data_IF_952477722464
#
_entry.id   IF_952477722464
#
_cell.length_a   1.000
_cell.length_b   1.000
_cell.length_c   1.000
_cell.angle_alpha   90.00
_cell.angle_beta   90.00
_cell.angle_gamma   90.00
#
_symmetry.space_group_name_H-M   'P 1'
#
loop_
_entity.id
_entity.type
_entity.pdbx_description
1 polymer ?
#
# COMPACT_ATOMS: atom_id res chain seq x y z
N UNK A 1 -69.65 -26.17 53.74
CA UNK A 1 -69.16 -27.55 54.70
C UNK A 1 -67.64 -27.77 54.76
N UNK A 2 -67.13 -27.56 55.84
CA UNK A 2 -66.75 -28.40 56.93
C UNK A 2 -65.45 -28.94 56.66
N UNK A 3 -64.39 -28.47 57.34
CA UNK A 3 -63.52 -29.01 58.25
C UNK A 3 -62.28 -30.00 57.21
N UNK A 4 -60.96 -29.90 57.93
CA UNK A 4 -60.36 -29.75 59.23
C UNK A 4 -58.91 -29.44 59.08
N UNK A 5 -58.55 -29.03 60.19
CA UNK A 5 -57.34 -28.39 60.56
C UNK A 5 -56.88 -29.70 61.03
N UNK A 6 -55.63 -29.37 61.32
CA UNK A 6 -54.20 -30.38 62.24
C UNK A 6 -54.13 -31.68 61.58
N UNK A 7 -52.46 -31.85 61.66
CA UNK A 7 -51.49 -31.40 62.33
C UNK A 7 -50.04 -31.46 62.47
N UNK A 8 -49.27 -31.09 62.67
CA UNK A 8 -47.50 -31.22 62.80
C UNK A 8 -47.26 -31.95 62.09
N UNK A 9 -46.04 -31.52 62.20
CA UNK A 9 -44.94 -31.75 62.84
C UNK A 9 -43.68 -31.29 61.87
N UNK A 10 -42.86 -30.61 63.25
CA UNK A 10 -41.39 -30.13 63.23
C UNK A 10 -40.49 -31.26 62.44
N UNK A 11 -40.48 -31.34 61.26
CA UNK A 11 -38.68 -32.07 61.12
C UNK A 11 -38.09 -30.72 60.45
N UNK A 12 -37.37 -30.13 61.85
CA UNK A 12 -36.14 -29.74 61.59
C UNK A 12 -35.18 -30.50 61.25
N UNK A 13 -35.38 -30.41 60.20
CA UNK A 13 -34.54 -30.99 58.96
C UNK A 13 -33.16 -30.11 59.13
N UNK A 14 -32.09 -30.38 60.34
CA UNK A 14 -30.67 -30.39 60.31
C UNK A 14 -30.08 -30.78 58.91
N UNK A 15 -29.86 -29.10 58.64
CA UNK A 15 -29.32 -29.25 57.51
C UNK A 15 -27.68 -28.91 58.02
N UNK A 16 -27.14 -30.18 57.95
CA UNK A 16 -25.53 -29.89 58.11
C UNK A 16 -24.92 -29.33 57.55
N UNK A 17 -23.64 -28.39 57.91
CA UNK A 17 -23.19 -27.27 57.73
C UNK A 17 -22.47 -27.75 56.78
N UNK A 18 -22.74 -28.52 55.89
CA UNK A 18 -21.96 -28.45 54.34
C UNK A 18 -20.91 -27.35 54.47
N UNK A 19 -19.82 -27.59 55.00
CA UNK A 19 -18.63 -26.34 54.90
C UNK A 19 -18.93 -25.91 53.30
N UNK A 20 -19.03 -24.39 53.06
CA UNK A 20 -18.69 -23.82 51.97
C UNK A 20 -17.32 -24.09 51.75
N UNK A 21 -16.48 -24.92 51.29
CA UNK A 21 -15.41 -24.25 50.97
C UNK A 21 -15.23 -23.15 49.80
N UNK A 22 -15.14 -22.25 50.54
CA UNK A 22 -14.62 -20.82 49.73
C UNK A 22 -13.73 -21.61 48.94
N UNK A 23 -13.13 -21.10 47.74
CA UNK A 23 -12.34 -21.49 46.83
C UNK A 23 -11.33 -20.72 46.92
N UNK A 24 -10.00 -21.12 48.06
CA UNK A 24 -9.33 -20.59 48.38
C UNK A 24 -8.69 -20.04 46.94
N UNK A 25 -8.37 -19.00 47.05
CA UNK A 25 -7.57 -18.21 46.33
C UNK A 25 -6.53 -18.77 45.82
N UNK A 26 -6.14 -19.06 44.08
CA UNK A 26 -5.26 -19.82 43.62
C UNK A 26 -3.83 -19.83 44.52
N UNK A 27 -3.67 -19.09 44.67
CA UNK A 27 -2.42 -18.06 45.60
C UNK A 27 -1.93 -18.90 47.11
N UNK A 28 -3.30 -18.99 47.32
CA UNK A 28 -2.89 -20.13 48.64
C UNK A 28 -2.98 -21.30 48.29
N UNK A 29 -3.42 -22.33 47.85
CA UNK A 29 -2.61 -23.56 47.27
C UNK A 29 -1.95 -24.49 47.26
N UNK A 30 -1.06 -23.14 46.60
CA UNK A 30 0.55 -23.61 46.46
C UNK A 30 1.42 -22.93 47.18
N UNK A 31 1.11 -22.57 48.44
CA UNK A 31 1.89 -21.80 49.84
C UNK A 31 3.10 -22.69 50.28
N UNK A 32 2.48 -24.04 50.25
CA UNK A 32 3.61 -25.34 51.10
C UNK A 32 4.64 -25.86 49.72
N UNK A 33 3.74 -25.74 48.52
CA UNK A 33 5.04 -25.97 47.95
C UNK A 33 6.45 -25.04 47.39
N UNK A 34 5.74 -23.69 47.24
CA UNK A 34 6.73 -22.66 47.51
C UNK A 34 7.65 -22.27 48.27
N UNK A 35 7.22 -22.88 50.19
CA UNK A 35 7.76 -22.78 50.82
C UNK A 35 9.26 -23.81 51.12
N UNK A 36 8.69 -25.26 50.24
CA UNK A 36 9.45 -25.96 49.83
C UNK A 36 10.45 -26.26 48.62
N UNK A 37 10.54 -24.80 47.87
CA UNK A 37 11.36 -24.17 47.11
C UNK A 37 12.51 -23.44 47.11
N UNK A 38 11.68 -22.72 48.41
CA UNK A 38 12.40 -22.31 49.09
C UNK A 38 14.27 -22.60 49.31
N UNK A 39 14.21 -23.71 49.55
CA UNK A 39 15.56 -24.11 49.99
C UNK A 39 15.90 -25.24 49.28
N UNK A 40 15.03 -25.10 47.98
CA UNK A 40 15.43 -26.50 46.51
C UNK A 40 16.56 -25.74 46.02
N UNK A 41 17.62 -26.36 44.84
CA UNK A 41 18.24 -26.69 44.04
C UNK A 41 17.81 -25.48 43.30
N UNK A 42 19.16 -25.11 42.18
CA UNK A 42 18.65 -23.67 41.58
C UNK A 42 17.41 -24.86 39.74
N UNK A 43 17.53 -26.30 39.50
CA UNK A 43 17.29 -26.65 38.72
C UNK A 43 15.99 -26.89 38.74
N UNK A 44 15.65 -27.13 40.31
CA UNK A 44 14.10 -27.61 40.49
C UNK A 44 13.04 -25.95 40.66
N UNK A 45 13.66 -25.23 41.28
CA UNK A 45 13.45 -23.94 40.76
C UNK A 45 13.07 -23.20 39.64
N UNK A 46 13.45 -23.49 38.60
CA UNK A 46 13.44 -23.18 37.14
C UNK A 46 12.70 -24.81 36.64
N UNK A 47 12.48 -25.79 36.90
CA UNK A 47 11.64 -26.62 36.53
C UNK A 47 10.31 -26.59 36.98
N UNK A 48 9.89 -26.25 38.35
CA UNK A 48 8.59 -25.46 38.61
C UNK A 48 8.15 -24.48 38.24
N UNK A 49 9.48 -23.40 37.67
CA UNK A 49 8.78 -22.04 37.16
C UNK A 49 8.02 -22.31 35.97
N UNK A 50 8.82 -23.26 34.88
CA UNK A 50 8.31 -24.11 33.77
C UNK A 50 7.11 -24.59 33.81
N UNK A 51 7.23 -25.14 34.68
CA UNK A 51 5.68 -26.34 34.64
C UNK A 51 4.50 -25.48 35.42
N UNK A 52 4.94 -24.75 35.63
CA UNK A 52 3.73 -23.34 36.38
C UNK A 52 3.50 -22.70 35.20
N UNK A 53 4.33 -22.01 35.32
CA UNK A 53 4.65 -20.90 33.95
C UNK A 53 4.54 -21.04 32.36
N UNK A 54 4.35 -22.43 31.83
CA UNK A 54 4.56 -23.01 30.62
C UNK A 54 4.35 -21.82 29.60
N UNK A 55 2.97 -21.51 29.45
CA UNK A 55 2.11 -21.03 29.11
C UNK A 55 2.64 -19.53 29.05
N UNK A 56 2.87 -18.49 29.99
CA UNK A 56 3.67 -17.21 30.26
C UNK A 56 4.79 -17.25 29.85
N UNK A 57 5.31 -18.01 29.54
CA UNK A 57 7.32 -18.17 29.08
C UNK A 57 6.65 -18.30 27.67
N UNK A 58 5.92 -19.62 27.18
CA UNK A 58 5.69 -19.35 25.79
C UNK A 58 5.31 -18.26 24.99
N UNK A 59 4.28 -17.69 25.62
CA UNK A 59 4.06 -16.40 25.39
C UNK A 59 4.40 -15.01 25.31
N UNK A 60 5.55 -14.92 26.46
CA UNK A 60 6.31 -14.04 26.50
C UNK A 60 7.81 -14.18 25.18
N UNK A 61 8.38 -15.58 25.05
CA UNK A 61 9.31 -15.96 24.11
C UNK A 61 8.50 -15.78 22.73
N UNK A 62 7.57 -16.19 22.16
CA UNK A 62 6.61 -15.56 21.05
C UNK A 62 6.73 -13.90 20.83
N UNK A 63 5.96 -13.07 22.10
CA UNK A 63 6.27 -11.68 21.58
C UNK A 63 7.74 -11.31 21.72
N UNK A 64 8.54 -11.60 22.42
CA UNK A 64 9.98 -10.92 22.14
C UNK A 64 10.47 -11.78 20.71
N UNK A 65 10.48 -12.66 20.19
CA UNK A 65 10.18 -12.88 19.15
C UNK A 65 9.71 -12.21 17.86
N UNK A 66 8.80 -12.13 18.04
CA UNK A 66 7.70 -10.88 17.10
C UNK A 66 8.45 -9.54 17.36
N UNK A 67 8.84 -8.94 18.42
CA UNK A 67 9.21 -7.86 19.12
C UNK A 67 10.67 -8.04 17.53
N UNK A 68 11.18 -8.79 18.28
CA UNK A 68 12.63 -8.47 17.67
C UNK A 68 12.59 -8.81 15.96
N UNK A 69 11.94 -9.37 15.22
CA UNK A 69 11.63 -9.58 13.78
C UNK A 69 10.86 -8.17 13.51
N UNK A 70 10.50 -7.40 14.54
CA UNK A 70 9.95 -5.89 13.79
C UNK A 70 11.39 -5.28 14.17
N UNK A 71 12.08 -5.25 14.89
CA UNK A 71 13.45 -4.21 14.94
C UNK A 71 14.00 -4.75 13.98
N UNK A 72 14.07 -5.77 13.30
CA UNK A 72 14.96 -6.91 12.73
C UNK A 72 14.66 -5.78 10.85
N UNK A 73 13.25 -5.96 10.72
CA UNK A 73 12.64 -5.80 10.05
C UNK A 73 12.94 -4.20 9.55
N UNK A 74 12.52 -3.25 10.70
CA UNK A 74 12.60 -1.80 10.81
C UNK A 74 13.99 -1.53 10.13
N UNK A 75 14.89 -1.68 10.96
CA UNK A 75 16.63 -1.89 10.98
C UNK A 75 17.32 -2.00 9.91
N UNK A 76 16.53 -3.45 9.19
CA UNK A 76 17.26 -3.48 7.59
C UNK A 76 15.85 -2.92 6.46
N UNK A 77 14.79 -1.86 6.66
CA UNK A 77 13.59 -1.55 5.89
C UNK A 77 15.14 -0.25 4.76
N UNK A 78 15.06 -0.95 3.34
CA UNK A 78 15.78 -0.17 2.53
C UNK A 78 14.59 1.11 1.91
N UNK A 79 15.60 2.45 1.96
CA UNK A 79 14.95 3.80 1.63
C UNK A 79 14.09 3.25 0.46
N UNK A 80 13.13 4.23 -0.14
CA UNK A 80 12.24 3.73 -1.18
C UNK A 80 13.30 5.19 -2.05
N UNK A 81 13.86 4.81 -3.14
CA UNK A 81 14.51 6.30 -3.98
C UNK A 81 13.83 6.33 -5.01
N UNK A 82 13.03 5.67 -5.29
CA UNK A 82 11.69 5.97 -6.11
C UNK A 82 10.53 4.60 -6.48
N UNK A 83 9.30 5.41 -6.47
CA UNK A 83 8.41 3.94 -6.07
C UNK A 83 7.27 5.22 -7.34
N UNK A 84 7.06 4.15 -8.68
CA UNK A 84 6.41 4.09 -9.81
C UNK A 84 4.76 3.21 -9.25
N UNK A 85 3.83 3.26 -9.86
CA UNK A 85 2.87 2.40 -9.73
C UNK A 85 2.38 2.28 -11.57
N UNK A 86 2.22 0.90 -11.82
CA UNK A 86 2.05 0.53 -13.05
C UNK A 86 0.64 0.42 -13.19
N UNK A 87 -0.22 1.11 -13.39
CA UNK A 87 -1.78 1.23 -13.20
C UNK A 87 -2.23 0.14 -14.53
N UNK A 88 -3.09 -0.87 -13.84
CA UNK A 88 -3.56 -1.46 -14.97
C UNK A 88 -2.70 -2.78 -15.82
N UNK A 89 -1.06 -2.48 -15.24
CA UNK A 89 0.02 -3.11 -16.03
C UNK A 89 -0.46 -4.86 -15.14
N UNK A 90 0.40 -5.57 -16.10
CA UNK A 90 0.77 -6.85 -15.54
C UNK A 90 2.42 -7.31 -16.14
N UNK A 91 3.48 -7.94 -15.92
CA UNK A 91 4.20 -8.67 -16.00
C UNK A 91 3.74 -9.64 -17.10
N UNK A 92 4.94 -9.60 -18.63
CA UNK A 92 4.85 -10.66 -18.98
C UNK A 92 4.76 -12.10 -18.88
N UNK A 93 6.06 -11.73 -17.92
CA UNK A 93 6.47 -13.26 -17.33
C UNK A 93 6.58 -13.09 -16.25
N UNK A 94 5.26 -13.80 -15.72
CA UNK A 94 5.02 -13.75 -14.57
C UNK A 94 5.65 -15.10 -13.47
N UNK A 95 6.25 -15.81 -14.22
CA UNK A 95 6.74 -16.81 -14.02
C UNK A 95 8.20 -16.67 -13.39
N UNK A 96 9.37 -15.35 -13.76
CA UNK A 96 10.03 -14.47 -13.21
C UNK A 96 10.12 -13.99 -12.06
N UNK A 97 10.28 -14.12 -10.78
CA UNK A 97 10.64 -14.17 -9.60
C UNK A 97 11.49 -12.28 -9.64
N UNK A 98 12.38 -11.97 -11.24
CA UNK A 98 13.27 -11.35 -11.16
C UNK A 98 13.09 -9.77 -11.75
N UNK A 99 13.15 -8.65 -11.03
CA UNK A 99 12.77 -6.79 -11.55
C UNK A 99 12.97 -7.63 -13.11
N UNK A 100 12.83 -6.83 -14.18
CA UNK A 100 13.29 -5.99 -15.45
C UNK A 100 14.74 -5.82 -15.49
N UNK A 101 15.71 -5.80 -16.40
CA UNK A 101 16.96 -5.38 -16.29
C UNK A 101 17.11 -3.87 -16.60
N UNK A 102 16.26 -3.49 -17.51
CA UNK A 102 15.86 -2.00 -17.30
C UNK A 102 15.86 -1.24 -15.97
N UNK A 103 15.07 -2.00 -14.51
CA UNK A 103 15.03 -0.85 -13.60
C UNK A 103 16.59 -1.30 -12.68
N UNK A 104 17.30 -2.01 -13.20
CA UNK A 104 18.35 -2.42 -12.44
C UNK A 104 19.12 -1.21 -13.09
N UNK A 105 19.48 -1.68 -14.52
CA UNK A 105 20.58 -0.33 -15.33
C UNK A 105 19.78 1.36 -14.96
N UNK A 106 18.63 1.72 -14.81
CA UNK A 106 17.97 2.66 -14.39
C UNK A 106 18.48 2.87 -12.95
N UNK A 107 18.58 2.27 -12.19
CA UNK A 107 19.14 2.32 -10.88
C UNK A 107 20.59 2.37 -10.86
N UNK A 108 21.48 1.75 -11.85
CA UNK A 108 23.02 1.74 -11.79
C UNK A 108 23.13 3.50 -12.33
N UNK A 109 22.57 3.91 -13.52
CA UNK A 109 22.63 5.20 -14.25
C UNK A 109 22.45 6.31 -13.09
N UNK A 110 21.47 6.47 -11.63
CA UNK A 110 21.37 7.57 -11.39
C UNK A 110 21.89 7.00 -10.12
N UNK A 111 22.98 5.92 -9.62
CA UNK A 111 23.95 5.73 -8.80
C UNK A 111 23.06 5.24 -7.49
N UNK A 112 21.95 4.48 -7.67
CA UNK A 112 20.82 4.34 -6.29
C UNK A 112 21.72 2.73 -6.03
N UNK A 113 22.51 2.48 -4.78
CA UNK A 113 22.94 1.48 -4.21
C UNK A 113 21.58 0.85 -3.46
N UNK A 114 21.42 -0.37 -4.46
CA UNK A 114 20.38 -1.17 -3.95
C UNK A 114 20.70 -2.35 -2.67
N UNK A 115 22.12 -2.11 -2.26
CA UNK A 115 21.75 -2.28 -0.78
C UNK A 115 20.84 -1.39 0.03
N UNK A 116 21.08 -0.74 0.08
CA UNK A 116 20.40 0.42 1.07
C UNK A 116 19.27 1.26 0.46
N UNK A 117 18.92 1.29 -0.83
CA UNK A 117 17.48 2.14 -1.57
C UNK A 117 17.09 0.72 -2.08
N UNK A 118 15.83 1.54 -2.29
CA UNK A 118 14.69 0.36 -3.75
C UNK A 118 13.89 1.05 -4.40
N UNK A 119 14.04 1.06 -5.86
CA UNK A 119 13.15 1.03 -6.59
C UNK A 119 12.02 0.21 -6.84
N UNK A 120 10.84 1.21 -6.86
CA UNK A 120 9.56 0.06 -6.92
C UNK A 120 8.59 0.45 -8.34
N UNK A 121 8.98 -0.65 -9.42
CA UNK A 121 7.66 -0.54 -10.19
C UNK A 121 6.48 -1.58 -9.79
N UNK A 122 5.46 -0.56 -9.48
CA UNK A 122 4.32 -1.41 -8.95
C UNK A 122 3.38 -1.72 -9.59
N UNK A 123 3.27 -3.51 -10.00
CA UNK A 123 2.02 -3.37 -11.11
C UNK A 123 0.81 -4.35 -10.26
N UNK A 124 0.82 -4.01 -8.75
CA UNK A 124 -0.27 -4.75 -7.70
C UNK A 124 -1.64 -4.28 -8.27
N UNK A 125 -1.38 -2.55 -8.69
CA UNK A 125 -2.99 -2.03 -8.70
C UNK A 125 -3.79 -2.05 -9.86
N UNK A 126 -5.01 -2.79 -9.87
CA UNK A 126 -5.81 -2.95 -10.83
C UNK A 126 -7.17 -2.44 -10.84
N UNK A 127 -7.76 -1.25 -11.50
CA UNK A 127 -8.71 -0.55 -11.56
C UNK A 127 -9.45 -0.66 -12.74
N UNK A 128 -10.23 -1.41 -12.50
CA UNK A 128 -11.27 -1.70 -13.73
C UNK A 128 -12.67 -0.61 -13.52
N UNK A 129 -12.74 0.13 -14.59
CA UNK A 129 -13.69 1.32 -14.33
C UNK A 129 -15.35 0.53 -14.66
N UNK A 130 -15.96 1.26 -13.79
CA UNK A 130 -17.08 0.90 -13.47
C UNK A 130 -17.66 -0.49 -12.74
N UNK A 131 -16.76 -1.18 -12.52
CA UNK A 131 -16.59 -2.53 -11.69
C UNK A 131 -16.61 -2.29 -9.98
N UNK A 132 -17.53 -2.50 -9.55
CA UNK A 132 -17.65 -2.79 -7.90
C UNK A 132 -17.06 -4.17 -7.02
N UNK A 133 -16.40 -4.77 -8.20
CA UNK A 133 -15.58 -5.87 -7.82
C UNK A 133 -14.85 -5.62 -6.91
N UNK A 134 -14.63 -6.69 -5.73
CA UNK A 134 -13.26 -5.91 -4.44
C UNK A 134 -11.81 -6.00 -5.07
N UNK A 135 -11.08 -6.26 -5.60
CA UNK A 135 -10.39 -5.96 -6.79
C UNK A 135 -10.04 -4.56 -7.02
N UNK A 136 -10.77 -4.09 -7.91
CA UNK A 136 -11.09 -2.69 -8.31
C UNK A 136 -11.37 -1.56 -7.00
N UNK A 137 -12.27 -2.48 -6.14
CA UNK A 137 -12.52 -1.55 -4.52
C UNK A 137 -11.18 -1.01 -3.97
N UNK A 138 -10.23 -2.52 -3.61
CA UNK A 138 -8.93 -2.30 -2.77
C UNK A 138 -8.20 -1.88 -3.53
N UNK A 139 -8.16 -1.81 -4.80
CA UNK A 139 -6.85 -1.45 -5.42
C UNK A 139 -7.06 0.51 -5.84
N UNK A 140 -8.68 0.65 -5.76
CA UNK A 140 -8.53 2.09 -5.40
C UNK A 140 -8.06 3.30 -4.07
N UNK A 141 -8.64 2.10 -3.12
CA UNK A 141 -8.15 2.51 -1.58
C UNK A 141 -6.48 2.48 -1.40
N UNK A 142 -5.97 1.36 -2.09
CA UNK A 142 -4.91 1.57 -2.14
C UNK A 142 -3.76 2.43 -2.99
N UNK A 143 -4.48 2.41 -4.23
CA UNK A 143 -3.91 4.13 -4.50
C UNK A 143 -3.84 5.45 -3.85
N UNK A 144 -4.86 5.62 -3.26
CA UNK A 144 -5.61 6.70 -2.71
C UNK A 144 -4.56 6.93 -1.29
N UNK A 145 -4.44 5.81 -0.68
CA UNK A 145 -3.42 6.16 0.63
C UNK A 145 -2.41 6.09 -0.05
N UNK A 146 -1.94 5.68 -0.93
CA UNK A 146 -0.57 5.82 -1.60
C UNK A 146 0.08 7.41 -1.83
N UNK A 147 -1.13 7.86 -2.55
CA UNK A 147 -0.66 9.52 -3.35
C UNK A 147 -1.38 10.45 -1.63
N UNK A 148 -1.57 9.80 -0.74
CA UNK A 148 -2.34 10.90 0.07
C UNK A 148 -0.75 10.73 1.11
N UNK A 149 -0.40 9.68 1.23
CA UNK A 149 1.01 9.69 2.20
C UNK A 149 1.61 10.28 1.42
N UNK A 150 2.45 10.61 0.43
CA UNK A 150 3.06 11.31 -0.73
C UNK A 150 4.24 10.11 -1.13
N UNK A 151 3.73 8.84 -1.24
CA UNK A 151 4.43 7.63 -1.28
C UNK A 151 4.80 7.40 -3.02
N UNK A 152 4.43 7.95 -3.80
CA UNK A 152 3.73 7.99 -4.91
C UNK A 152 5.04 8.69 -6.01
N UNK A 153 5.95 8.58 -6.98
CA UNK A 153 6.95 9.46 -7.54
C UNK A 153 5.85 9.97 -9.07
N UNK A 154 5.43 8.28 -9.67
CA UNK A 154 4.87 8.47 -10.87
C UNK A 154 3.73 7.30 -10.80
N UNK A 155 3.37 7.97 -12.16
CA UNK A 155 1.90 6.70 -12.41
C UNK A 155 2.55 6.56 -13.96
N UNK A 156 2.68 4.92 -14.39
CA UNK A 156 2.51 4.34 -15.75
C UNK A 156 1.24 4.13 -16.11
N UNK A 157 0.80 4.22 -17.45
CA UNK A 157 -0.36 3.37 -17.34
C UNK A 157 -1.26 3.97 -18.80
N UNK A 158 -1.77 3.20 -19.38
CA UNK A 158 -2.59 3.37 -21.24
C UNK A 158 -3.49 4.93 -20.83
N UNK A 159 -3.26 5.46 -21.89
CA UNK A 159 -4.24 6.59 -22.05
C UNK A 159 -5.63 6.65 -21.59
N UNK A 160 -6.30 6.03 -21.35
CA UNK A 160 -7.73 5.57 -21.23
C UNK A 160 -7.54 5.81 -19.38
N UNK A 161 -6.75 4.86 -18.82
CA UNK A 161 -6.76 4.84 -17.44
C UNK A 161 -5.78 6.29 -17.06
N UNK A 162 -5.11 6.88 -17.86
CA UNK A 162 -4.49 8.05 -17.67
C UNK A 162 -5.58 9.30 -17.78
N UNK A 163 -6.59 9.11 -18.75
CA UNK A 163 -7.26 10.15 -19.10
C UNK A 163 -7.90 10.64 -17.48
N UNK A 164 -8.73 9.87 -16.70
CA UNK A 164 -9.62 10.16 -15.04
C UNK A 164 -8.47 10.98 -14.64
N UNK A 165 -7.16 10.63 -14.07
CA UNK A 165 -6.46 11.03 -13.17
C UNK A 165 -5.48 12.23 -13.35
N UNK A 166 -5.48 12.29 -14.90
CA UNK A 166 -4.81 13.49 -15.63
C UNK A 166 -5.62 14.83 -15.27
N UNK A 167 -6.72 14.64 -15.36
CA UNK A 167 -8.21 15.77 -15.29
C UNK A 167 -8.73 15.59 -13.82
N UNK A 168 -8.16 15.30 -12.93
CA UNK A 168 -8.01 15.38 -11.35
C UNK A 168 -7.36 16.19 -10.55
N UNK A 169 -6.57 17.00 -11.28
CA UNK A 169 -5.35 17.63 -10.73
C UNK A 169 -4.36 16.87 -9.94
N UNK A 170 -4.11 15.49 -10.54
CA UNK A 170 -3.11 14.93 -9.74
C UNK A 170 -1.51 14.80 -9.79
N UNK A 171 -1.30 15.26 -11.14
CA UNK A 171 -0.22 15.07 -11.36
C UNK A 171 0.70 16.73 -11.79
N UNK A 172 1.98 17.41 -11.57
CA UNK A 172 2.24 18.34 -12.32
C UNK A 172 2.40 18.43 -13.59
N UNK A 173 2.34 19.83 -13.48
CA UNK A 173 2.35 20.73 -14.66
C UNK A 173 3.90 21.23 -15.07
N UNK A 174 4.21 19.61 -16.30
CA UNK A 174 5.70 19.85 -16.58
C UNK A 174 6.29 20.60 -16.89
N UNK A 175 5.80 22.04 -17.30
CA UNK A 175 6.10 23.46 -17.23
C UNK A 175 6.99 23.80 -15.75
N UNK A 176 6.26 23.77 -14.62
CA UNK A 176 6.84 24.11 -13.48
C UNK A 176 8.25 23.14 -13.32
N UNK A 177 8.47 21.88 -13.56
CA UNK A 177 9.18 20.72 -13.19
C UNK A 177 10.28 20.27 -13.84
N UNK A 178 10.48 21.50 -15.29
CA UNK A 178 10.92 20.76 -16.09
C UNK A 178 12.11 21.84 -16.21
N UNK A 179 13.22 21.29 -16.86
CA UNK A 179 14.25 22.37 -16.69
C UNK A 179 13.94 23.02 -18.59
N UNK A 180 14.32 24.01 -19.29
CA UNK A 180 13.92 24.71 -20.37
C UNK A 180 14.38 23.09 -21.38
N UNK A 181 15.95 22.91 -21.29
CA UNK A 181 16.70 21.65 -21.76
C UNK A 181 15.43 20.10 -21.85
N UNK A 182 15.28 20.49 -21.10
CA UNK A 182 14.62 19.08 -20.35
C UNK A 182 12.98 19.28 -21.28
N UNK A 183 12.62 20.43 -21.34
CA UNK A 183 11.25 20.82 -21.96
C UNK A 183 11.39 20.84 -23.34
N UNK A 184 12.09 21.17 -24.02
CA UNK A 184 12.42 21.50 -25.36
C UNK A 184 12.66 19.73 -25.94
N UNK A 185 13.11 18.89 -25.23
CA UNK A 185 13.63 17.61 -25.45
C UNK A 185 12.35 16.53 -25.57
N UNK A 186 11.64 17.13 -24.34
CA UNK A 186 10.25 16.21 -24.10
C UNK A 186 8.97 16.42 -24.87
N UNK A 187 9.01 17.88 -25.41
CA UNK A 187 7.86 18.31 -25.94
C UNK A 187 7.04 17.90 -26.64
N UNK A 188 7.54 17.04 -28.04
CA UNK A 188 7.27 16.03 -28.90
C UNK A 188 6.66 14.97 -28.21
N UNK A 189 6.87 14.46 -26.94
CA UNK A 189 5.97 14.03 -26.07
C UNK A 189 4.91 13.71 -25.10
N UNK A 190 4.68 15.22 -25.13
CA UNK A 190 3.71 15.45 -23.54
C UNK A 190 2.39 14.97 -24.28
N UNK A 191 1.78 15.05 -22.92
CA UNK A 191 0.34 14.25 -22.93
C UNK A 191 -0.42 15.88 -22.30
N UNK A 192 -1.30 16.39 -23.04
CA UNK A 192 -2.32 17.72 -22.26
C UNK A 192 -3.20 17.31 -22.03
N UNK A 193 -4.12 18.07 -20.99
CA UNK A 193 -5.28 18.21 -20.62
C UNK A 193 -5.64 19.94 -20.83
N UNK A 194 -6.78 19.65 -21.29
CA UNK A 194 -7.11 21.36 -21.04
C UNK A 194 -7.57 21.90 -19.70
N UNK A 195 -7.16 23.27 -19.08
CA UNK A 195 -7.65 23.41 -17.63
C UNK A 195 -8.64 23.82 -17.62
N UNK A 196 -9.44 24.49 -18.99
CA UNK A 196 -10.91 24.80 -18.48
C UNK A 196 -11.35 23.46 -18.41
N UNK A 197 -11.41 22.30 -19.30
CA UNK A 197 -12.44 21.17 -18.85
C UNK A 197 -11.86 20.42 -17.32
N UNK A 198 -10.62 20.75 -16.73
CA UNK A 198 -10.58 20.24 -15.35
C UNK A 198 -10.98 21.00 -14.07
N UNK A 199 -11.28 22.38 -14.60
CA UNK A 199 -12.31 23.35 -13.47
C UNK A 199 -13.45 23.57 -13.77
N UNK A 200 -13.93 22.93 -14.85
CA UNK A 200 -15.53 22.59 -15.47
C UNK A 200 -15.71 21.00 -14.24
N UNK A 201 -15.04 19.90 -14.22
CA UNK A 201 -15.24 18.78 -13.69
C UNK A 201 -15.40 18.85 -12.22
N UNK A 202 -14.28 19.96 -11.35
CA UNK A 202 -14.01 20.31 -10.14
C UNK A 202 -15.22 21.10 -9.53
N UNK A 203 -15.41 22.36 -10.67
CA UNK A 203 -17.04 22.66 -10.72
C UNK A 203 -18.30 21.82 -9.87
N UNK A 204 -18.21 21.02 -11.13
CA UNK A 204 -19.73 19.84 -11.09
C UNK A 204 -19.34 19.07 -9.99
N UNK A 205 -18.11 18.78 -9.23
CA UNK A 205 -17.92 18.18 -8.60
C UNK A 205 -18.47 18.63 -7.03
N UNK A 206 -17.64 20.32 -6.97
CA UNK A 206 -18.46 20.72 -5.77
C UNK A 206 -19.74 20.92 -5.59
N UNK A 207 -20.48 21.29 -7.25
CA UNK A 207 -22.15 21.10 -7.24
C UNK A 207 -23.06 20.12 -6.85
N UNK A 208 -22.36 18.72 -6.61
CA UNK A 208 -23.07 17.95 -6.77
C UNK A 208 -23.74 17.14 -8.05
N UNK A 209 -22.82 18.01 -9.54
CA UNK A 209 -23.71 17.57 -10.48
C UNK A 209 -23.14 16.60 -10.83
N UNK A 210 -24.30 15.27 -11.05
CA UNK A 210 -24.07 13.76 -11.68
C UNK A 210 -24.49 14.10 -13.14
N UNK A 211 -25.12 14.37 -13.69
CA UNK A 211 -25.46 14.55 -14.48
C UNK A 211 -24.22 15.58 -15.43
N UNK A 212 -23.28 15.92 -14.83
CA UNK A 212 -21.86 17.07 -15.91
C UNK A 212 -21.09 15.06 -17.10
N UNK A 213 -20.94 15.48 -17.81
CA UNK A 213 -20.37 14.52 -18.47
C UNK A 213 -19.47 15.69 -19.58
N UNK A 214 -18.13 15.41 -19.11
CA UNK A 214 -17.00 16.11 -19.80
C UNK A 214 -16.96 15.30 -20.98
N UNK A 215 -16.21 16.41 -22.08
CA UNK A 215 -16.14 16.25 -23.04
C UNK A 215 -13.77 16.34 -23.02
N UNK A 216 -13.60 15.36 -23.30
CA UNK A 216 -12.21 15.32 -23.41
C UNK A 216 -11.39 15.53 -24.77
N UNK A 217 -10.83 16.83 -25.03
CA UNK A 217 -10.00 16.74 -26.62
C UNK A 217 -8.97 15.80 -26.52
N UNK A 218 -8.12 15.92 -28.00
CA UNK A 218 -7.30 14.83 -27.80
C UNK A 218 -6.21 14.90 -27.08
N UNK A 219 -5.58 14.29 -26.15
CA UNK A 219 -4.46 15.06 -25.40
C UNK A 219 -3.03 14.86 -26.25
N UNK A 220 -2.80 14.60 -27.50
CA UNK A 220 -1.99 14.57 -28.29
C UNK A 220 -1.98 15.99 -29.13
N UNK A 221 -3.12 16.85 -29.11
CA UNK A 221 -3.62 17.89 -29.72
C UNK A 221 -4.20 19.07 -29.26
N UNK A 222 -2.93 19.85 -28.81
CA UNK A 222 -2.76 20.72 -27.74
C UNK A 222 -3.83 22.59 -28.18
N UNK A 223 -3.39 22.60 -29.84
CA UNK A 223 -4.33 23.06 -30.45
C UNK A 223 -5.67 23.50 -30.61
N UNK A 224 -6.28 22.27 -30.40
CA UNK A 224 -7.84 22.33 -29.82
C UNK A 224 -8.42 22.34 -28.52
N UNK A 225 -7.37 22.88 -27.39
CA UNK A 225 -7.63 22.98 -26.47
C UNK A 225 -7.51 24.31 -25.81
N UNK A 226 -8.69 24.90 -24.93
CA UNK A 226 -8.63 25.98 -24.81
C UNK A 226 -7.62 26.14 -24.02
N UNK A 227 -6.61 25.79 -23.13
CA UNK A 227 -5.48 26.22 -21.96
C UNK A 227 -5.05 24.99 -21.97
N UNK A 228 -4.23 24.47 -22.99
CA UNK A 228 -3.12 23.14 -22.79
C UNK A 228 -2.41 23.41 -21.57
N UNK A 229 -2.34 22.00 -20.72
CA UNK A 229 -1.26 21.58 -19.59
C UNK A 229 -0.75 20.49 -19.82
N UNK A 230 0.96 20.49 -20.12
CA UNK A 230 0.91 19.44 -20.15
C UNK A 230 1.64 18.30 -18.40
N UNK A 231 0.88 17.00 -18.99
CA UNK A 231 1.04 16.45 -17.39
C UNK A 231 1.37 15.25 -17.26
N UNK A 232 1.68 14.84 -18.29
CA UNK A 232 1.84 13.40 -18.83
C UNK A 232 2.89 13.44 -20.21
N UNK A 233 4.01 11.99 -20.12
CA UNK A 233 5.04 12.15 -21.09
C UNK A 233 4.60 10.78 -21.61
N UNK A 234 4.15 10.51 -23.26
CA UNK A 234 3.67 9.62 -24.01
C UNK A 234 5.10 8.96 -24.32
N UNK A 235 4.77 7.74 -23.42
CA UNK A 235 5.83 6.36 -23.71
C UNK A 235 5.22 5.10 -24.65
N UNK A 236 4.40 5.38 -25.37
CA UNK A 236 4.04 4.45 -26.84
C UNK A 236 4.91 3.97 -27.46
N UNK A 237 5.87 3.05 -27.15
CA UNK A 237 6.41 2.30 -28.26
C UNK A 237 7.67 2.19 -27.73
N UNK A 238 8.30 2.31 -26.55
CA UNK A 238 8.72 1.86 -25.18
C UNK A 238 8.84 0.64 -25.22
N UNK A 239 10.21 -0.01 -25.58
CA UNK A 239 10.24 -1.27 -25.85
C UNK A 239 10.60 -1.86 -24.25
N UNK A 240 10.77 -1.18 -23.67
CA UNK A 240 11.70 -1.63 -22.03
C UNK A 240 10.11 -1.57 -21.29
N UNK A 241 9.29 -1.17 -21.36
CA UNK A 241 7.96 -1.15 -21.29
C UNK A 241 7.01 -2.43 -22.03
N UNK A 242 6.40 -2.20 -22.88
CA UNK A 242 6.53 -3.34 -23.90
C UNK A 242 6.76 -4.39 -24.04
N UNK A 243 8.05 -5.07 -23.98
CA UNK A 243 8.67 -6.29 -23.71
C UNK A 243 8.62 -6.45 -22.37
N UNK A 244 8.39 -5.73 -21.42
CA UNK A 244 8.30 -6.82 -20.40
C UNK A 244 6.54 -6.44 -19.19
N UNK A 245 5.87 -5.46 -20.15
CA UNK A 245 4.94 -5.28 -19.37
C UNK A 245 3.90 -5.20 -20.45
N UNK A 246 2.46 -5.62 -20.19
CA UNK A 246 1.01 -6.02 -20.71
C UNK A 246 0.45 -4.86 -19.94
N UNK A 247 0.03 -3.75 -21.25
CA UNK A 247 -1.07 -2.81 -20.57
C UNK A 247 -2.44 -2.98 -21.25
N UNK A 248 -3.49 -2.75 -20.42
CA UNK A 248 -4.78 -3.00 -21.53
C UNK A 248 -5.31 -2.32 -22.33
N UNK A 249 -4.92 -0.85 -22.08
CA UNK A 249 -5.41 -0.15 -23.69
C UNK A 249 -4.63 0.52 -24.53
N UNK A 250 -4.58 1.34 -25.55
CA UNK A 250 -3.53 2.28 -26.33
C UNK A 250 -3.28 3.13 -25.78
N UNK A 251 -1.68 2.85 -25.93
CA UNK A 251 -0.79 4.19 -25.45
C UNK A 251 -0.22 3.92 -24.31
N UNK A 252 0.89 4.37 -23.94
CA UNK A 252 1.45 4.46 -22.70
C UNK A 252 1.86 5.92 -22.53
N UNK A 253 1.63 6.49 -20.71
CA UNK A 253 2.01 7.31 -20.80
C UNK A 253 2.03 7.43 -19.07
N UNK A 254 3.42 8.45 -18.63
CA UNK A 254 3.84 8.42 -17.45
C UNK A 254 3.42 9.78 -16.82
N UNK A 255 2.81 9.90 -15.71
CA UNK A 255 2.58 11.15 -15.31
C UNK A 255 3.20 11.67 -14.05
N UNK A 256 3.86 12.31 -13.15
CA UNK A 256 4.32 12.77 -12.66
C UNK A 256 3.25 13.39 -11.26
N UNK A 257 3.27 12.59 -10.16
CA UNK A 257 2.38 13.48 -8.66
C UNK A 257 2.86 14.46 -8.77
N UNK A 258 1.78 15.19 -8.32
CA UNK A 258 2.27 16.47 -7.57
C UNK A 258 2.83 16.81 -6.77
N UNK A 259 2.50 15.92 -5.85
CA UNK A 259 3.55 15.80 -4.20
C UNK A 259 4.89 15.04 -4.40
N UNK A 260 5.35 14.04 -5.28
CA UNK A 260 5.86 13.61 -5.85
C UNK A 260 7.67 13.97 -4.91
N UNK A 261 8.23 12.97 -3.74
CA UNK A 261 9.32 13.51 -3.43
C UNK A 261 10.40 13.07 -4.14
N UNK A 262 10.55 12.69 -5.10
CA UNK A 262 11.77 12.46 -5.93
C UNK A 262 11.59 12.77 -7.80
N UNK A 263 11.04 14.02 -7.49
CA UNK A 263 11.03 14.82 -9.22
C UNK A 263 11.75 14.55 -10.24
N UNK A 264 12.68 14.83 -10.33
CA UNK A 264 13.98 14.75 -11.02
C UNK A 264 14.45 13.21 -11.13
N UNK A 265 13.64 12.02 -10.26
CA UNK A 265 14.36 11.07 -10.41
C UNK A 265 13.33 10.81 -11.78
N UNK A 266 12.25 10.83 -11.19
CA UNK A 266 11.07 10.60 -12.36
C UNK A 266 10.93 10.93 -13.89
N UNK A 267 11.21 12.40 -13.79
CA UNK A 267 12.17 13.22 -15.40
C UNK A 267 13.19 12.22 -16.05
N UNK A 268 14.31 12.15 -15.14
CA UNK A 268 15.12 10.99 -15.60
C UNK A 268 15.07 9.82 -15.83
N UNK A 269 13.85 8.77 -15.37
CA UNK A 269 13.47 7.62 -16.06
C UNK A 269 12.87 8.24 -17.27
N UNK A 270 11.82 9.28 -17.47
CA UNK A 270 11.27 9.48 -18.51
C UNK A 270 12.18 9.40 -19.82
N UNK A 271 13.56 10.79 -19.61
CA UNK A 271 14.34 10.74 -20.45
C UNK A 271 15.59 9.31 -21.04
N UNK A 272 15.48 8.32 -19.74
CA UNK A 272 15.96 7.22 -19.96
C UNK A 272 15.27 6.35 -20.90
N UNK A 273 14.35 6.03 -20.57
CA UNK A 273 12.92 5.71 -20.85
C UNK A 273 12.73 5.33 -22.88
N UNK A 274 12.61 6.75 -22.70
CA UNK A 274 12.48 7.54 -24.62
C UNK A 274 13.92 7.71 -25.02
N UNK A 275 15.18 7.43 -24.36
CA UNK A 275 16.96 7.83 -25.10
C UNK A 275 16.80 6.59 -25.51
N UNK A 276 16.64 5.34 -24.54
CA UNK A 276 16.61 4.36 -25.19
C UNK A 276 15.96 3.80 -26.41
N UNK A 277 14.53 4.05 -26.53
CA UNK A 277 13.94 3.58 -27.60
C UNK A 277 14.30 4.45 -29.04
N UNK A 278 14.75 6.19 -29.08
CA UNK A 278 15.94 6.34 -29.99
C UNK A 278 16.92 5.89 -30.48
N UNK A 279 17.44 4.99 -29.87
CA UNK A 279 18.84 4.34 -30.39
C UNK A 279 18.22 3.26 -31.03
N UNK A 280 17.36 2.30 -30.60
CA UNK A 280 17.01 1.58 -31.48
C UNK A 280 16.15 1.61 -32.83
N UNK A 281 16.09 2.84 -33.07
CA UNK A 281 15.30 3.37 -34.50
C UNK A 281 16.52 4.02 -35.51
N UNK A 282 17.93 3.95 -35.23
CA UNK A 282 18.88 4.05 -35.92
C UNK A 282 19.49 2.43 -36.76
#
# INVERSE_FOLDING_TARGET
MYYDKTSRSSAICRISAAERRIPMAVMDEFKEEREALKNGTPKQKIAYFLYYYKWHVIISVIVIAMAASFIYQYANRKETAFYTVLLNASLLDQMSSDQPDFITDFAEKEGIDPSTSEITFDTSIRIIEDSMDETSVTSSQKLMVYVAANELDSMITDFSSFQKYANSSMFSDLRDILTKEQAQALEPYFYYVDREVVLAIEAANDDMNTDYTPEYPDPLHPEDMQDPVPVGICLTGCKDLTDNYYFRGDGIVMGIYANAEHVQTAVDLAEYLLNKWKVNLV
#
